data_IF_768611397193
#
_entry.id   IF_768611397193
#
_cell.length_a   1.000
_cell.length_b   1.000
_cell.length_c   1.000
_cell.angle_alpha   90.00
_cell.angle_beta   90.00
_cell.angle_gamma   90.00
#
_symmetry.space_group_name_H-M   'P 1'
#
loop_
_entity.id
_entity.type
_entity.pdbx_description
1 polymer ?
#
# COMPACT_ATOMS: atom_id res chain seq x y z
N UNK A 1 75.37 30.14 37.02
CA UNK A 1 74.25 29.76 37.96
C UNK A 1 73.07 29.80 37.04
N UNK A 2 73.12 28.45 36.21
CA UNK A 2 71.71 28.58 35.10
C UNK A 2 70.98 27.46 35.65
N UNK A 3 69.37 28.19 35.83
CA UNK A 3 68.00 27.46 36.37
C UNK A 3 67.57 26.70 35.07
N UNK A 4 67.51 25.24 35.30
CA UNK A 4 66.88 24.02 34.22
C UNK A 4 65.34 24.09 34.48
N UNK A 5 64.56 24.71 33.08
CA UNK A 5 63.39 24.26 32.74
C UNK A 5 63.18 23.24 32.50
N UNK A 6 61.96 22.46 33.37
CA UNK A 6 61.55 21.25 33.68
C UNK A 6 60.43 21.59 32.53
N UNK A 7 60.24 20.78 31.08
CA UNK A 7 59.18 21.20 30.35
C UNK A 7 58.26 20.11 30.59
N UNK A 8 56.70 20.60 31.49
CA UNK A 8 56.00 19.43 31.50
C UNK A 8 55.24 19.26 30.19
N UNK A 9 55.25 18.10 29.69
CA UNK A 9 54.70 17.62 28.61
C UNK A 9 53.10 17.37 29.25
N UNK A 10 52.01 18.28 28.74
CA UNK A 10 50.96 18.26 28.42
C UNK A 10 50.31 17.45 27.98
N UNK A 11 49.33 16.09 28.71
CA UNK A 11 48.50 15.13 27.73
C UNK A 11 47.18 15.77 27.21
N UNK A 12 46.96 15.71 25.75
CA UNK A 12 45.74 16.33 24.93
C UNK A 12 44.88 15.50 25.56
N UNK A 13 44.02 15.76 26.68
CA UNK A 13 42.60 15.20 26.87
C UNK A 13 41.68 15.19 26.14
N UNK A 14 41.66 14.97 24.69
CA UNK A 14 39.98 15.70 24.19
C UNK A 14 39.77 14.27 23.37
N UNK A 15 39.26 13.72 24.26
CA UNK A 15 37.84 12.78 23.48
C UNK A 15 36.87 13.85 23.36
N UNK A 16 36.57 13.95 22.42
CA UNK A 16 35.17 14.85 21.94
C UNK A 16 34.42 13.53 21.83
N UNK A 17 33.37 13.92 23.39
CA UNK A 17 32.63 12.70 22.89
C UNK A 17 31.35 13.47 22.08
N UNK A 18 31.03 12.45 20.70
CA UNK A 18 30.04 12.97 19.90
C UNK A 18 28.98 13.41 20.17
N UNK A 19 28.88 14.36 20.31
CA UNK A 19 27.60 14.68 21.21
C UNK A 19 26.12 14.28 19.84
N UNK A 20 25.48 13.30 20.65
CA UNK A 20 24.62 12.90 19.79
C UNK A 20 23.33 14.03 19.49
N UNK A 21 23.58 14.83 17.74
CA UNK A 21 22.77 15.54 17.77
C UNK A 21 21.10 14.86 16.87
N UNK A 22 20.14 15.55 17.16
CA UNK A 22 18.94 14.98 17.14
C UNK A 22 18.59 14.15 15.69
N UNK A 23 19.42 15.08 14.47
CA UNK A 23 19.52 14.60 13.31
C UNK A 23 20.44 13.00 13.55
N UNK A 24 21.11 12.58 14.17
CA UNK A 24 21.95 11.59 13.91
C UNK A 24 21.34 10.18 14.47
N UNK A 25 20.31 10.78 15.85
CA UNK A 25 19.36 9.76 16.83
C UNK A 25 18.52 9.40 15.56
N UNK A 26 17.36 10.19 14.68
CA UNK A 26 16.84 10.28 13.38
C UNK A 26 17.19 9.07 12.39
N UNK A 27 18.87 9.08 12.16
CA UNK A 27 19.39 8.07 11.54
C UNK A 27 19.47 6.65 11.52
N UNK A 28 19.90 6.80 12.94
CA UNK A 28 19.99 5.44 14.05
C UNK A 28 18.80 4.80 14.40
N UNK A 29 17.85 5.53 14.99
CA UNK A 29 16.17 5.27 14.78
C UNK A 29 15.77 4.53 13.63
N UNK A 30 15.84 5.00 12.22
CA UNK A 30 15.96 4.67 11.21
C UNK A 30 16.27 3.40 10.32
N UNK A 31 17.43 2.97 10.82
CA UNK A 31 18.43 2.03 10.29
C UNK A 31 18.03 0.88 11.67
N UNK A 32 17.62 0.76 12.64
CA UNK A 32 17.03 -0.08 13.59
C UNK A 32 16.07 -0.50 13.36
N UNK A 33 14.50 0.58 12.65
CA UNK A 33 13.58 0.35 12.38
C UNK A 33 13.57 -0.40 10.75
N UNK A 34 14.62 -0.40 10.15
CA UNK A 34 14.88 -1.06 8.73
C UNK A 34 14.90 -2.64 9.04
N UNK A 35 16.09 -2.35 10.30
CA UNK A 35 16.10 -3.73 10.33
C UNK A 35 15.54 -4.81 11.22
N UNK A 36 14.70 -3.98 11.93
CA UNK A 36 13.33 -4.93 12.88
C UNK A 36 12.66 -5.30 11.99
N UNK A 37 11.81 -3.91 11.76
CA UNK A 37 10.57 -4.11 10.52
C UNK A 37 9.84 -4.94 9.58
N UNK A 38 11.67 -5.62 8.85
CA UNK A 38 11.28 -6.36 7.94
C UNK A 38 11.46 -7.65 8.50
N UNK A 39 11.95 -7.98 8.66
CA UNK A 39 12.38 -9.81 9.58
C UNK A 39 11.04 -9.86 10.60
N UNK A 40 10.58 -8.52 11.31
CA UNK A 40 9.30 -8.72 12.38
C UNK A 40 7.87 -9.24 11.53
N UNK A 41 8.19 -8.41 10.41
CA UNK A 41 6.71 -8.80 9.30
C UNK A 41 6.89 -10.21 8.99
N UNK A 42 7.79 -10.43 8.39
CA UNK A 42 8.13 -12.05 7.98
C UNK A 42 7.69 -13.25 9.57
N UNK A 43 8.27 -12.61 10.51
CA UNK A 43 8.04 -13.26 11.43
C UNK A 43 6.60 -13.79 12.30
N UNK A 44 5.92 -12.80 11.84
CA UNK A 44 4.32 -12.42 11.99
C UNK A 44 3.44 -13.33 11.11
N UNK A 45 4.05 -13.12 9.43
CA UNK A 45 3.37 -14.20 8.58
C UNK A 45 3.78 -15.41 9.16
N UNK A 46 4.86 -16.10 9.34
CA UNK A 46 5.44 -17.38 9.72
C UNK A 46 4.23 -17.98 11.02
N UNK A 47 4.63 -17.10 11.99
CA UNK A 47 3.37 -17.29 13.40
C UNK A 47 2.48 -17.87 12.86
N UNK A 48 1.43 -17.02 11.81
CA UNK A 48 0.07 -16.92 11.07
C UNK A 48 -0.25 -18.51 10.73
N UNK A 49 0.88 -18.70 9.72
CA UNK A 49 0.76 -19.61 8.87
C UNK A 49 1.30 -20.80 9.86
N UNK A 50 2.03 -20.91 10.65
CA UNK A 50 2.10 -21.85 11.80
C UNK A 50 0.96 -22.17 12.54
N UNK A 51 0.48 -20.86 13.18
CA UNK A 51 -1.15 -21.21 14.35
C UNK A 51 -1.80 -21.64 13.23
N UNK A 52 -2.64 -21.36 12.11
CA UNK A 52 -3.14 -21.89 10.94
C UNK A 52 -3.14 -23.49 10.83
N UNK A 53 -1.65 -23.75 10.22
CA UNK A 53 -1.11 -25.32 10.34
C UNK A 53 -1.31 -26.09 11.44
N UNK A 54 -0.97 -25.49 12.95
CA UNK A 54 -1.59 -26.71 13.78
C UNK A 54 -2.96 -26.54 14.35
N UNK A 55 -3.67 -25.98 13.69
CA UNK A 55 -5.37 -26.64 13.66
C UNK A 55 -5.77 -27.79 13.61
N UNK A 56 -6.52 -28.68 14.18
CA UNK A 56 -7.05 -30.11 14.06
C UNK A 56 -8.13 -30.15 12.27
N UNK A 57 -7.31 -30.68 11.45
CA UNK A 57 -7.96 -30.94 9.81
C UNK A 57 -6.97 -29.95 9.01
N UNK A 58 -6.14 -29.04 9.38
CA UNK A 58 -5.50 -28.11 8.57
C UNK A 58 -4.32 -28.89 8.13
N UNK A 59 -3.88 -29.78 8.12
CA UNK A 59 -2.25 -30.58 7.62
C UNK A 59 -2.61 -30.03 6.18
N UNK A 60 -1.93 -28.48 6.24
CA UNK A 60 -1.33 -28.16 4.71
C UNK A 60 0.23 -28.56 4.53
N UNK A 61 1.04 -28.94 5.70
CA UNK A 61 1.96 -29.15 5.46
C UNK A 61 2.52 -30.72 4.97
N UNK A 62 1.80 -31.85 5.51
CA UNK A 62 1.47 -33.52 5.75
C UNK A 62 1.31 -33.92 3.99
N UNK A 63 0.43 -33.11 3.05
CA UNK A 63 -0.04 -33.39 1.78
C UNK A 63 0.77 -32.31 0.52
N UNK A 64 1.99 -31.54 1.25
CA UNK A 64 2.56 -30.37 0.40
C UNK A 64 2.99 -31.31 -0.92
N UNK A 65 2.94 -30.54 -2.12
CA UNK A 65 3.22 -31.27 -3.68
C UNK A 65 4.32 -30.28 -4.10
N UNK A 66 4.90 -30.71 -5.33
CA UNK A 66 5.58 -29.82 -5.81
C UNK A 66 4.80 -28.87 -6.67
N UNK A 67 3.75 -28.99 -6.92
CA UNK A 67 3.09 -27.95 -7.55
C UNK A 67 2.48 -26.69 -6.01
N UNK A 68 2.86 -27.79 -4.85
CA UNK A 68 2.56 -25.58 -4.10
C UNK A 68 3.73 -25.01 -3.98
N UNK A 69 4.65 -25.90 -4.37
CA UNK A 69 6.06 -25.40 -4.26
C UNK A 69 6.15 -24.19 -5.83
N UNK A 70 5.67 -24.48 -6.66
CA UNK A 70 5.68 -23.70 -7.47
C UNK A 70 4.41 -22.39 -7.73
N UNK A 71 3.22 -22.72 -6.82
CA UNK A 71 2.18 -21.35 -6.68
C UNK A 71 2.96 -20.66 -5.60
N UNK A 72 3.64 -21.34 -4.78
CA UNK A 72 4.72 -20.13 -3.89
C UNK A 72 5.42 -19.04 -4.17
N UNK A 73 6.34 -20.18 -5.00
CA UNK A 73 7.35 -19.06 -6.38
C UNK A 73 6.48 -17.79 -7.06
N UNK A 74 5.53 -18.20 -7.37
CA UNK A 74 4.59 -17.72 -8.62
C UNK A 74 4.19 -16.30 -7.24
N UNK A 75 3.38 -16.89 -6.48
CA UNK A 75 2.88 -16.01 -5.39
C UNK A 75 4.30 -14.67 -5.09
N UNK A 76 5.45 -15.47 -4.53
CA UNK A 76 6.97 -14.13 -4.35
C UNK A 76 6.93 -13.63 -5.78
N UNK A 77 6.88 -14.32 -6.56
CA UNK A 77 7.42 -13.37 -8.01
C UNK A 77 6.23 -11.95 -8.03
N UNK A 78 5.24 -12.68 -8.51
CA UNK A 78 3.64 -11.34 -8.27
C UNK A 78 3.89 -10.57 -6.87
N UNK A 79 4.53 -10.77 -6.06
CA UNK A 79 4.63 -9.78 -4.78
C UNK A 79 5.78 -8.69 -5.42
N UNK A 80 6.95 -9.51 -5.41
CA UNK A 80 8.06 -8.53 -6.08
C UNK A 80 7.56 -7.47 -7.17
N UNK A 81 6.84 -8.14 -8.02
CA UNK A 81 6.38 -7.31 -9.60
C UNK A 81 5.61 -6.57 -8.73
N UNK A 82 4.59 -6.41 -8.04
CA UNK A 82 3.71 -5.32 -7.43
C UNK A 82 4.01 -3.98 -6.74
N UNK A 83 5.48 -4.54 -5.93
CA UNK A 83 6.36 -3.74 -5.25
C UNK A 83 7.06 -2.81 -6.33
N UNK A 84 7.44 -3.93 -6.91
CA UNK A 84 7.99 -2.67 -8.03
C UNK A 84 7.29 -1.79 -8.73
N UNK A 85 6.11 -1.94 -9.66
CA UNK A 85 4.90 -1.13 -10.18
C UNK A 85 4.51 -0.17 -9.66
N UNK A 86 4.79 -0.22 -7.99
CA UNK A 86 4.08 0.77 -7.42
C UNK A 86 5.60 2.07 -6.77
N UNK A 87 6.63 1.05 -7.58
CA UNK A 87 7.94 1.94 -7.14
C UNK A 87 8.14 2.65 -8.36
N UNK A 88 7.47 2.24 -9.34
CA UNK A 88 7.19 2.55 -10.94
C UNK A 88 6.22 4.10 -10.79
N UNK A 89 5.28 3.96 -10.40
CA UNK A 89 4.01 4.54 -9.88
C UNK A 89 4.63 5.94 -9.24
N UNK A 90 5.41 5.48 -8.24
CA UNK A 90 6.29 6.53 -7.30
C UNK A 90 7.03 7.04 -7.60
N UNK A 91 7.99 6.72 -8.56
CA UNK A 91 9.00 7.49 -9.11
C UNK A 91 8.50 8.16 -10.49
N UNK A 92 7.59 8.10 -11.09
CA UNK A 92 6.27 8.99 -11.70
C UNK A 92 5.93 9.98 -10.96
N UNK A 93 5.26 9.74 -9.80
CA UNK A 93 4.86 10.67 -9.23
C UNK A 93 5.80 11.65 -8.64
N UNK A 94 6.83 11.59 -8.20
CA UNK A 94 7.62 12.40 -7.83
C UNK A 94 8.77 13.27 -8.92
N UNK A 95 8.47 12.61 -9.92
CA UNK A 95 9.73 13.15 -11.07
C UNK A 95 10.51 14.53 -11.10
N UNK A 96 8.55 15.11 -10.92
CA UNK A 96 8.46 16.96 -11.12
C UNK A 96 9.18 17.73 -9.85
N UNK A 97 9.05 16.61 -8.84
CA UNK A 97 9.50 16.97 -7.28
C UNK A 97 11.19 16.69 -7.13
N UNK A 98 11.46 15.62 -7.23
CA UNK A 98 12.81 15.37 -7.39
C UNK A 98 13.09 14.15 -8.03
N UNK A 99 14.10 13.89 -8.91
CA UNK A 99 14.24 12.99 -10.10
C UNK A 99 15.10 11.70 -8.77
N UNK A 100 14.50 10.74 -8.41
CA UNK A 100 14.53 9.64 -7.54
C UNK A 100 15.30 8.52 -8.78
N UNK A 101 15.84 7.36 -8.13
CA UNK A 101 16.20 6.50 -9.25
C UNK A 101 15.26 5.31 -8.76
N UNK A 102 14.93 4.20 -9.84
CA UNK A 102 14.00 2.80 -9.29
C UNK A 102 14.27 2.52 -7.69
N UNK A 103 15.42 2.29 -7.68
CA UNK A 103 15.89 1.26 -6.43
C UNK A 103 15.82 2.51 -5.10
N UNK A 104 15.80 3.87 -5.06
CA UNK A 104 15.46 4.81 -4.16
C UNK A 104 14.16 4.52 -3.74
N UNK A 105 13.21 4.63 -5.04
CA UNK A 105 11.52 4.64 -5.33
C UNK A 105 11.28 3.48 -4.67
N UNK A 106 11.58 2.32 -4.75
CA UNK A 106 11.48 0.47 -4.63
C UNK A 106 11.72 0.84 -2.85
N UNK A 107 13.10 1.28 -2.38
CA UNK A 107 13.03 1.33 -0.69
C UNK A 107 12.03 2.03 -0.33
N UNK A 108 12.05 3.32 -1.10
CA UNK A 108 10.64 4.23 0.05
C UNK A 108 9.08 3.44 -0.06
N UNK A 109 8.82 2.50 -1.27
CA UNK A 109 7.77 2.42 -0.87
C UNK A 109 7.84 1.04 0.02
N UNK A 110 8.95 -0.30 0.42
CA UNK A 110 9.06 -0.89 1.33
C UNK A 110 9.43 0.15 3.06
N UNK A 111 9.90 0.67 2.96
CA UNK A 111 9.68 1.45 4.13
C UNK A 111 8.47 1.84 4.23
N UNK A 112 7.46 2.76 3.33
CA UNK A 112 6.20 3.39 3.42
C UNK A 112 5.13 2.00 3.88
N UNK A 113 5.40 0.93 3.13
CA UNK A 113 4.65 -0.54 3.37
C UNK A 113 4.91 -0.74 5.40
N UNK A 114 6.06 -0.73 5.45
CA UNK A 114 6.67 -1.13 7.01
C UNK A 114 5.90 -0.17 7.73
N UNK A 115 6.26 0.90 7.38
CA UNK A 115 5.84 1.99 8.47
C UNK A 115 3.89 1.80 8.52
N UNK A 116 3.77 2.06 7.65
CA UNK A 116 2.52 2.05 7.37
C UNK A 116 1.55 0.32 8.28
N UNK A 117 1.75 -0.10 8.30
CA UNK A 117 1.89 -1.69 9.03
C UNK A 117 1.27 -1.32 10.26
N UNK A 118 2.63 -0.24 10.40
CA UNK A 118 2.77 0.10 12.26
C UNK A 118 1.45 1.42 12.57
N UNK A 119 0.87 1.95 11.57
CA UNK A 119 0.12 3.22 12.09
C UNK A 119 -1.66 2.72 11.62
N UNK A 120 -2.51 3.31 12.33
CA UNK A 120 -3.64 3.21 11.95
C UNK A 120 -3.88 4.13 10.54
N UNK A 121 -4.67 3.46 10.04
CA UNK A 121 -5.19 3.92 8.52
C UNK A 121 -3.92 4.20 7.27
N UNK A 122 -2.68 3.06 7.63
CA UNK A 122 -1.71 3.22 7.32
C UNK A 122 -0.97 4.79 6.89
N UNK A 123 -1.46 5.84 7.93
CA UNK A 123 -1.31 6.93 7.61
C UNK A 123 0.50 6.93 7.59
N UNK A 124 1.45 6.32 8.46
CA UNK A 124 2.69 6.19 8.51
C UNK A 124 3.39 5.94 6.71
N UNK A 125 2.46 5.24 6.06
CA UNK A 125 3.05 5.05 4.73
C UNK A 125 3.46 6.25 4.17
N UNK A 126 2.64 7.49 3.95
CA UNK A 126 2.92 8.67 3.30
C UNK A 126 4.37 9.11 4.11
N UNK A 127 4.31 9.26 5.11
CA UNK A 127 5.85 9.27 5.90
C UNK A 127 7.08 8.51 5.45
N UNK A 128 6.93 7.50 5.40
CA UNK A 128 7.98 6.47 5.21
C UNK A 128 8.47 6.69 3.50
N UNK A 129 7.35 6.99 2.59
CA UNK A 129 7.81 6.99 1.27
C UNK A 129 8.74 8.34 1.41
N UNK A 130 8.21 9.30 2.03
CA UNK A 130 8.47 10.39 1.60
C UNK A 130 10.24 10.32 2.44
N UNK A 131 10.68 9.31 2.96
CA UNK A 131 11.85 10.25 3.82
C UNK A 131 13.19 9.69 2.35
N UNK A 132 12.52 9.06 1.46
CA UNK A 132 13.84 9.16 0.61
C UNK A 132 14.04 10.49 -0.27
N UNK A 133 12.98 11.74 -0.04
CA UNK A 133 13.27 12.74 -1.07
C UNK A 133 13.82 13.70 0.21
N UNK A 134 14.58 14.70 -0.31
CA UNK A 134 14.82 15.80 0.55
C UNK A 134 14.37 16.52 1.09
N UNK A 135 14.60 16.89 2.74
CA UNK A 135 13.39 17.30 3.32
C UNK A 135 12.38 18.70 3.29
N UNK A 136 13.33 19.05 2.49
CA UNK A 136 12.38 20.50 1.88
C UNK A 136 11.13 19.98 0.76
N UNK A 137 11.24 18.70 0.09
CA UNK A 137 10.12 18.04 -0.90
C UNK A 137 9.51 17.23 -0.47
N UNK A 138 9.40 16.70 0.63
CA UNK A 138 8.76 15.61 1.80
C UNK A 138 7.35 16.11 1.64
N UNK A 139 7.27 17.33 2.00
CA UNK A 139 5.26 17.51 1.79
C UNK A 139 4.93 17.67 0.82
N UNK A 140 5.80 17.84 -0.92
CA UNK A 140 5.36 17.08 -1.84
C UNK A 140 4.83 16.45 -2.38
N UNK A 141 6.00 15.16 -1.92
CA UNK A 141 5.56 13.95 -1.75
C UNK A 141 4.69 13.33 -1.12
N UNK A 142 3.64 13.79 -0.42
CA UNK A 142 2.58 13.60 0.66
C UNK A 142 1.52 13.43 -0.01
N UNK A 143 1.71 14.65 -1.17
CA UNK A 143 0.40 15.46 -2.30
C UNK A 143 0.50 14.99 -3.12
N UNK A 144 1.98 13.83 -3.76
CA UNK A 144 2.19 13.05 -4.77
C UNK A 144 1.48 11.64 -4.15
N UNK A 145 1.42 11.01 -3.01
CA UNK A 145 1.18 10.22 -2.61
C UNK A 145 -0.14 9.89 -2.37
N UNK A 146 -0.94 11.36 -1.90
CA UNK A 146 -2.30 11.44 -2.24
C UNK A 146 -2.84 11.48 -3.92
N UNK A 147 -2.38 11.27 -4.47
CA UNK A 147 -2.55 11.68 -6.11
C UNK A 147 -2.14 10.21 -6.59
N UNK A 148 -1.49 9.80 -6.28
CA UNK A 148 -1.11 7.92 -6.19
C UNK A 148 -2.36 7.19 -5.54
N UNK A 149 -2.68 7.37 -4.35
CA UNK A 149 -3.98 7.07 -3.45
C UNK A 149 -4.98 7.03 -3.96
N UNK A 150 -5.89 8.58 -4.56
CA UNK A 150 -6.51 9.14 -5.62
C UNK A 150 -6.92 7.76 -6.11
N UNK A 151 -5.61 7.99 -7.23
CA UNK A 151 -5.95 6.77 -8.60
C UNK A 151 -6.12 5.31 -8.05
N UNK A 152 -5.61 4.87 -6.98
CA UNK A 152 -5.53 3.65 -6.97
C UNK A 152 -7.07 3.29 -6.01
N UNK A 153 -7.87 4.25 -5.38
CA UNK A 153 -8.72 4.08 -4.70
C UNK A 153 -9.87 4.19 -6.04
N UNK A 154 -10.03 4.81 -7.12
CA UNK A 154 -10.64 5.41 -8.25
C UNK A 154 -10.44 3.70 -9.12
N UNK A 155 -9.01 3.00 -9.19
CA UNK A 155 -9.19 1.49 -9.92
C UNK A 155 -9.99 0.72 -8.99
N UNK A 156 -9.33 0.41 -7.63
CA UNK A 156 -10.40 -0.18 -6.99
C UNK A 156 -12.20 -0.35 -6.92
N UNK A 157 -12.76 1.24 -7.64
CA UNK A 157 -13.92 0.95 -7.78
C UNK A 157 -14.67 0.64 -9.12
N UNK A 158 -13.27 0.94 -10.24
CA UNK A 158 -13.98 0.04 -10.89
C UNK A 158 -14.07 -0.99 -11.40
N UNK A 159 -12.78 -1.93 -10.96
CA UNK A 159 -12.54 -3.14 -10.74
C UNK A 159 -14.30 -3.95 -9.74
N UNK A 160 -14.53 -2.91 -8.70
CA UNK A 160 -15.54 -3.40 -8.03
C UNK A 160 -17.04 -3.26 -8.65
N UNK A 161 -16.83 -2.25 -9.43
CA UNK A 161 -18.64 -1.91 -10.16
C UNK A 161 -18.48 -3.37 -11.00
N UNK A 162 -17.01 -3.66 -11.70
CA UNK A 162 -17.24 -4.42 -12.87
C UNK A 162 -17.63 -5.42 -12.02
N UNK A 163 -17.27 -6.61 -11.01
CA UNK A 163 -17.47 -7.28 -10.40
C UNK A 163 -19.37 -6.96 -9.46
N UNK A 164 -19.66 -6.21 -9.44
CA UNK A 164 -21.21 -6.00 -9.18
C UNK A 164 -21.76 -6.25 -10.11
N UNK A 165 -21.78 -5.78 -11.74
CA UNK A 165 -22.53 -6.40 -12.76
C UNK A 165 -21.87 -7.45 -13.05
N UNK A 166 -21.45 -8.27 -12.79
CA UNK A 166 -20.67 -9.58 -13.37
C UNK A 166 -21.88 -10.40 -11.98
N UNK A 167 -21.90 -10.18 -10.93
CA UNK A 167 -22.71 -10.89 -9.89
C UNK A 167 -24.42 -10.35 -10.20
N UNK A 168 -24.45 -9.35 -10.83
CA UNK A 168 -25.73 -9.28 -11.42
C UNK A 168 -26.28 -9.78 -12.98
N UNK A 169 -25.41 -10.10 -13.36
CA UNK A 169 -25.71 -11.15 -14.66
C UNK A 169 -25.79 -12.32 -14.28
N UNK A 170 -25.33 -12.96 -12.95
CA UNK A 170 -25.56 -13.90 -12.41
C UNK A 170 -26.94 -14.85 -11.89
N UNK A 171 -28.16 -13.43 -11.62
CA UNK A 171 -29.19 -13.40 -11.14
C UNK A 171 -29.44 -13.81 -10.00
N UNK A 172 -28.54 -13.47 -9.14
CA UNK A 172 -28.27 -13.66 -7.63
C UNK A 172 -29.31 -12.62 -6.97
N UNK A 173 -30.89 -12.72 -7.17
CA UNK A 173 -31.66 -11.94 -7.12
C UNK A 173 -32.16 -11.46 -5.37
N UNK A 174 -31.42 -12.51 -4.45
CA UNK A 174 -31.97 -12.05 -2.72
C UNK A 174 -30.85 -11.29 -2.57
N UNK A 175 -29.89 -11.28 -3.26
CA UNK A 175 -28.41 -9.57 -3.00
C UNK A 175 -29.09 -8.63 -3.37
N UNK A 176 -29.99 -8.56 -4.42
CA UNK A 176 -29.83 -7.46 -5.05
C UNK A 176 -30.76 -6.45 -4.65
N UNK A 177 -31.22 -6.68 -3.57
CA UNK A 177 -32.36 -5.74 -2.74
C UNK A 177 -31.35 -4.15 -2.39
N UNK A 178 -30.08 -4.99 -1.74
CA UNK A 178 -29.01 -3.97 -0.90
C UNK A 178 -27.71 -3.70 -2.00
N UNK A 179 -27.36 -4.23 -3.33
CA UNK A 179 -26.42 -3.97 -3.86
C UNK A 179 -26.75 -2.79 -5.19
N UNK A 180 -27.97 -2.59 -5.13
CA UNK A 180 -27.82 -1.14 -6.20
C UNK A 180 -27.94 0.18 -5.38
N UNK A 181 -28.32 0.62 -4.20
CA UNK A 181 -27.47 1.97 -3.23
C UNK A 181 -25.60 1.49 -3.37
N UNK A 182 -24.98 -0.19 -3.20
CA UNK A 182 -23.93 0.12 -3.03
C UNK A 182 -23.65 0.28 -4.84
N UNK A 183 -23.96 -0.15 -5.52
CA UNK A 183 -23.80 0.04 -7.10
C UNK A 183 -23.47 1.74 -7.14
N UNK A 184 -24.39 2.14 -7.25
CA UNK A 184 -24.82 4.30 -7.33
C UNK A 184 -23.75 4.59 -6.63
N UNK A 185 -24.04 4.31 -5.50
CA UNK A 185 -22.49 4.39 -4.48
C UNK A 185 -21.31 5.00 -5.01
N UNK A 186 -21.04 3.08 -5.40
CA UNK A 186 -19.46 3.28 -6.08
C UNK A 186 -19.17 3.98 -7.65
N UNK A 187 -20.63 3.94 -8.01
CA UNK A 187 -20.32 4.57 -9.55
C UNK A 187 -20.37 5.89 -9.12
N UNK A 188 -21.05 6.60 -8.11
CA UNK A 188 -20.90 8.16 -7.94
C UNK A 188 -19.19 8.16 -7.46
N UNK A 189 -18.43 7.68 -6.59
CA UNK A 189 -17.54 7.38 -5.77
C UNK A 189 -16.22 7.23 -7.40
N UNK A 190 -16.39 6.80 -7.83
CA UNK A 190 -15.81 6.27 -8.84
C UNK A 190 -15.48 7.71 -9.97
N UNK A 191 -16.59 8.10 -10.57
CA UNK A 191 -16.87 9.28 -11.06
C UNK A 191 -16.04 10.18 -10.61
N UNK A 192 -16.53 10.56 -9.38
CA UNK A 192 -15.84 11.77 -8.73
C UNK A 192 -14.74 11.51 -8.53
N UNK A 193 -13.82 10.49 -8.10
CA UNK A 193 -12.30 11.05 -8.11
C UNK A 193 -11.96 10.58 -9.24
N UNK A 194 -12.37 10.04 -10.43
CA UNK A 194 -11.98 9.81 -11.36
C UNK A 194 -11.81 10.89 -12.50
N UNK A 195 -12.99 11.92 -12.22
CA UNK A 195 -13.26 13.14 -12.49
C UNK A 195 -12.10 13.99 -12.13
N UNK A 196 -12.02 14.04 -10.68
CA UNK A 196 -11.19 15.32 -9.89
C UNK A 196 -9.56 14.77 -10.70
N UNK A 197 -9.18 13.58 -10.05
CA UNK A 197 -8.01 13.43 -10.49
C UNK A 197 -7.67 13.55 -11.69
N UNK A 198 -8.23 13.91 -13.20
CA UNK A 198 -7.81 14.27 -14.62
C UNK A 198 -8.41 15.38 -14.87
N UNK A 199 -9.25 16.47 -14.02
CA UNK A 199 -9.36 17.83 -14.18
C UNK A 199 -8.46 18.48 -13.09
N UNK A 200 -7.61 17.58 -12.37
CA UNK A 200 -6.62 18.20 -11.25
C UNK A 200 -6.37 19.47 -11.43
N UNK A 201 -5.70 19.88 -12.57
CA UNK A 201 -4.77 21.29 -12.81
C UNK A 201 -5.90 22.38 -12.73
N UNK A 202 -7.01 22.23 -13.24
CA UNK A 202 -8.30 22.67 -13.60
C UNK A 202 -8.89 23.09 -11.80
N UNK A 203 -8.96 22.18 -11.47
CA UNK A 203 -9.08 22.08 -9.60
C UNK A 203 -8.40 23.27 -8.84
N UNK A 204 -7.58 23.05 -9.24
CA UNK A 204 -5.86 23.84 -8.73
C UNK A 204 -6.12 25.75 -8.81
N UNK A 205 -6.55 25.06 -10.11
CA UNK A 205 -6.57 26.70 -10.61
C UNK A 205 -8.12 27.55 -9.83
N UNK A 206 -9.23 26.87 -9.85
CA UNK A 206 -9.96 27.38 -9.31
C UNK A 206 -9.68 27.01 -7.15
N UNK A 207 -8.86 25.85 -7.05
CA UNK A 207 -9.05 26.34 -5.87
C UNK A 207 -7.60 27.47 -5.42
N UNK A 208 -6.92 28.07 -5.71
CA UNK A 208 -6.14 29.30 -5.69
C UNK A 208 -7.15 30.37 -5.34
N UNK A 209 -8.12 30.58 -5.88
CA UNK A 209 -8.94 32.12 -5.65
C UNK A 209 -9.42 31.73 -4.26
N UNK A 210 -9.10 31.24 -3.63
CA UNK A 210 -10.18 30.97 -2.08
C UNK A 210 -8.75 31.55 -1.26
N UNK A 211 -9.24 32.21 -0.06
CA UNK A 211 -7.92 32.88 0.10
C UNK A 211 -7.20 31.98 1.49
N UNK A 212 -8.14 31.34 1.83
CA UNK A 212 -7.64 30.14 2.96
C UNK A 212 -6.36 29.34 2.46
N UNK A 213 -6.39 29.02 1.00
CA UNK A 213 -5.21 28.04 0.14
C UNK A 213 -4.45 28.84 -0.50
N UNK A 214 -4.28 30.29 -0.44
CA UNK A 214 -3.99 31.48 -0.84
C UNK A 214 -1.81 31.07 0.15
N UNK A 215 -2.08 31.31 0.78
CA UNK A 215 -1.16 30.95 1.78
C UNK A 215 0.16 29.85 1.63
N UNK A 216 -1.63 28.92 1.17
CA UNK A 216 -0.43 27.49 0.75
C UNK A 216 0.37 27.43 -0.68
N UNK A 217 -0.12 28.16 -1.74
CA UNK A 217 0.16 28.61 -3.31
C UNK A 217 1.15 27.58 -3.57
N UNK A 218 2.28 27.57 -2.86
CA UNK A 218 3.33 27.04 -3.23
C UNK A 218 3.36 25.62 -3.41
N UNK A 219 2.58 24.70 -2.07
CA UNK A 219 2.61 23.47 -2.03
C UNK A 219 1.26 23.16 -3.75
N UNK A 220 0.36 23.69 -3.98
CA UNK A 220 -0.63 23.68 -4.86
C UNK A 220 -0.29 23.87 -6.14
N UNK A 221 1.30 24.55 -6.36
CA UNK A 221 1.58 24.59 -7.56
C UNK A 221 2.23 23.51 -8.21
N UNK A 222 3.23 22.63 -7.48
CA UNK A 222 3.56 21.41 -8.15
C UNK A 222 2.50 20.42 -8.72
N UNK A 223 1.04 20.70 -8.13
CA UNK A 223 -0.43 20.02 -8.59
C UNK A 223 -0.54 20.35 -10.02
N UNK A 224 -0.42 21.27 -10.56
CA UNK A 224 -0.44 21.49 -11.64
C UNK A 224 0.27 21.11 -13.03
N UNK A 225 1.77 21.03 -12.55
CA UNK A 225 2.46 19.93 -13.13
C UNK A 225 2.22 18.38 -13.32
N UNK A 226 0.73 18.28 -13.12
CA UNK A 226 0.36 16.65 -13.25
C UNK A 226 -0.27 17.01 -14.78
N UNK A 227 0.56 16.44 -15.43
CA UNK A 227 0.06 16.48 -16.82
C UNK A 227 -0.83 15.47 -17.11
N UNK A 228 -2.34 15.35 -18.16
CA UNK A 228 -2.69 13.90 -18.04
C UNK A 228 -2.36 12.78 -18.52
N UNK A 229 -1.53 12.80 -19.30
CA UNK A 229 -0.54 11.81 -19.89
C UNK A 229 -0.29 11.24 -18.80
N UNK A 230 0.69 11.90 -17.96
CA UNK A 230 1.33 11.13 -16.62
C UNK A 230 0.08 10.89 -15.97
N UNK A 231 -1.06 11.16 -15.49
CA UNK A 231 -1.83 10.69 -14.74
C UNK A 231 -2.46 9.68 -15.45
N UNK A 232 -3.01 9.29 -16.71
CA UNK A 232 -3.14 8.17 -17.02
C UNK A 232 -1.97 6.70 -17.36
N UNK A 233 -1.17 7.29 -17.59
CA UNK A 233 -0.22 6.46 -17.26
C UNK A 233 0.19 5.81 -15.75
N UNK A 234 -0.22 6.91 -14.57
CA UNK A 234 -0.18 6.28 -13.65
C UNK A 234 -1.34 5.49 -13.38
N UNK A 235 -2.62 5.99 -13.98
CA UNK A 235 -3.93 5.13 -13.80
C UNK A 235 -3.48 3.75 -14.71
N UNK A 236 -3.48 3.59 -15.74
CA UNK A 236 -3.09 1.87 -16.17
C UNK A 236 -1.96 1.33 -15.66
N UNK A 237 -1.07 2.02 -14.84
CA UNK A 237 -0.18 1.06 -13.99
C UNK A 237 -0.93 0.76 -12.51
N UNK A 238 -1.76 1.35 -12.19
CA UNK A 238 -2.74 1.27 -10.69
C UNK A 238 -3.66 -0.21 -11.23
N UNK A 239 -4.43 -0.13 -12.58
CA UNK A 239 -5.15 -0.89 -13.29
C UNK A 239 -3.49 -2.40 -13.16
N UNK A 240 -3.08 -1.99 -13.42
CA UNK A 240 -1.80 -3.53 -13.81
C UNK A 240 -1.47 -4.16 -12.56
N UNK A 241 -1.20 -2.78 -11.78
CA UNK A 241 -0.85 -3.39 -10.04
C UNK A 241 -2.29 -4.14 -9.68
N UNK A 242 -3.13 -3.92 -9.79
CA UNK A 242 -4.63 -4.76 -9.33
C UNK A 242 -4.94 -5.77 -9.82
N UNK A 243 -4.79 -6.18 -11.06
CA UNK A 243 -4.36 -7.59 -11.80
C UNK A 243 -2.81 -8.13 -10.91
N UNK A 244 -2.59 -7.76 -11.07
CA UNK A 244 -0.94 -8.64 -10.55
C UNK A 244 -1.41 -9.22 -8.85
N UNK A 245 -2.18 -8.06 -8.12
CA UNK A 245 -2.44 -8.12 -7.12
C UNK A 245 -3.62 -9.52 -7.12
N UNK A 246 -4.51 -9.47 -7.68
CA UNK A 246 -5.66 -10.40 -7.96
C UNK A 246 -5.70 -11.56 -8.04
N UNK A 247 -4.66 -11.40 -8.79
CA UNK A 247 -3.95 -12.93 -9.45
C UNK A 247 -2.97 -13.99 -7.84
N UNK A 248 -2.34 -12.50 -7.48
CA UNK A 248 -1.56 -13.12 -6.16
C UNK A 248 -2.70 -13.89 -4.89
N UNK A 249 -4.06 -13.12 -4.40
CA UNK A 249 -4.81 -13.43 -3.69
C UNK A 249 -5.42 -14.74 -4.68
N UNK A 250 -5.74 -14.63 -6.00
CA UNK A 250 -6.29 -15.88 -6.23
C UNK A 250 -5.09 -17.01 -6.41
N UNK A 251 -4.00 -17.18 -6.39
CA UNK A 251 -2.68 -17.87 -6.25
C UNK A 251 -3.16 -18.78 -5.11
N UNK A 252 -2.87 -17.67 -3.87
CA UNK A 252 -3.44 -18.08 -2.36
C UNK A 252 -4.37 -18.56 -1.87
N UNK A 253 -5.84 -18.47 -2.59
CA UNK A 253 -7.05 -19.01 -2.43
C UNK A 253 -7.04 -20.91 -3.10
N UNK A 254 -5.62 -20.66 -4.45
CA UNK A 254 -5.41 -22.34 -4.39
C UNK A 254 -4.90 -23.06 -3.92
N UNK A 255 -3.48 -22.23 -2.87
CA UNK A 255 -3.36 -22.63 -2.73
C UNK A 255 -3.71 -23.23 -1.25
N UNK A 256 -4.56 -22.68 -0.55
CA UNK A 256 -5.21 -23.32 0.51
C UNK A 256 -6.23 -23.73 0.07
N UNK A 257 -6.32 -24.73 -1.05
CA UNK A 257 -6.96 -25.91 -1.34
C UNK A 257 -8.81 -25.61 -1.72
N UNK A 258 -9.15 -24.26 -2.07
CA UNK A 258 -10.19 -23.53 -2.61
C UNK A 258 -10.21 -23.92 -4.11
N UNK A 259 -11.13 -24.42 -4.59
CA UNK A 259 -11.51 -24.81 -6.33
C UNK A 259 -12.32 -23.92 -6.44
N UNK A 260 -11.79 -22.63 -6.71
CA UNK A 260 -13.20 -21.93 -7.46
C UNK A 260 -12.72 -21.23 -8.72
N UNK A 261 -13.74 -20.93 -9.19
CA UNK A 261 -13.23 -20.09 -11.21
C UNK A 261 -12.71 -18.74 -10.86
N UNK A 262 -11.76 -18.71 -11.48
CA UNK A 262 -10.82 -17.21 -11.61
C UNK A 262 -11.81 -16.44 -12.04
N UNK A 263 -12.89 -16.34 -12.73
CA UNK A 263 -13.85 -14.77 -12.57
C UNK A 263 -14.57 -14.94 -11.25
N UNK A 264 -15.42 -15.95 -10.58
CA UNK A 264 -15.71 -15.50 -9.31
C UNK A 264 -14.89 -15.22 -8.43
N UNK A 265 -13.59 -15.78 -8.37
CA UNK A 265 -12.34 -15.31 -7.36
C UNK A 265 -11.90 -13.71 -7.31
N UNK A 266 -11.76 -13.20 -9.10
CA UNK A 266 -11.39 -11.92 -9.60
C UNK A 266 -13.00 -10.99 -8.53
N UNK A 267 -14.13 -11.86 -8.96
CA UNK A 267 -15.17 -10.97 -8.64
C UNK A 267 -15.75 -10.57 -7.17
N UNK A 268 -15.06 -11.59 -6.56
CA UNK A 268 -15.26 -12.06 -5.11
C UNK A 268 -13.66 -11.17 -4.35
N UNK A 269 -12.91 -10.59 -5.07
CA UNK A 269 -11.50 -10.12 -4.43
C UNK A 269 -12.01 -8.57 -4.80
N UNK A 270 -12.49 -8.53 -5.90
CA UNK A 270 -12.81 -7.10 -6.47
C UNK A 270 -13.82 -6.37 -5.26
N UNK A 271 -14.75 -7.28 -5.08
CA UNK A 271 -16.43 -6.96 -3.83
C UNK A 271 -15.88 -6.47 -2.92
N UNK A 272 -14.28 -7.72 -2.68
CA UNK A 272 -14.26 -7.08 -0.57
C UNK A 272 -13.33 -6.31 -0.92
N UNK A 273 -12.26 -5.52 -1.58
CA UNK A 273 -12.00 -4.64 -1.51
C UNK A 273 -12.81 -3.37 -1.70
N UNK A 274 -13.69 -3.38 -2.81
CA UNK A 274 -14.86 -2.12 -2.96
C UNK A 274 -15.11 -1.84 -1.14
N UNK A 275 -15.54 -3.09 -0.62
CA UNK A 275 -16.24 -2.71 0.62
C UNK A 275 -15.05 -2.36 1.66
N UNK A 276 -13.81 -2.94 1.74
CA UNK A 276 -13.03 -2.21 2.31
C UNK A 276 -12.69 -0.88 2.16
N UNK A 277 -12.70 -0.71 0.91
CA UNK A 277 -12.32 1.01 0.32
C UNK A 277 -13.73 2.33 1.06
N UNK A 278 -14.97 1.37 1.69
CA UNK A 278 -15.82 2.24 2.25
C UNK A 278 -15.70 1.97 3.67
N UNK A 279 -15.06 1.35 4.40
CA UNK A 279 -15.11 1.06 5.58
C UNK A 279 -14.48 1.97 6.22
N UNK A 280 -15.36 2.71 7.35
CA UNK A 280 -14.50 4.17 8.09
C UNK A 280 -13.38 3.58 9.09
N UNK A 281 -13.61 2.16 9.53
CA UNK A 281 -12.83 1.31 10.61
C UNK A 281 -10.80 1.53 10.41
N UNK A 282 -10.69 1.52 11.60
CA UNK A 282 -9.23 1.50 11.58
C UNK A 282 -8.30 0.43 12.32
N UNK A 283 -7.04 -0.12 11.47
CA UNK A 283 -5.96 -0.47 12.16
C UNK A 283 -6.27 -2.35 12.53
N UNK A 284 -6.64 -1.87 13.96
CA UNK A 284 -7.08 -3.48 14.80
C UNK A 284 -7.84 -4.56 14.47
N UNK A 285 -9.29 -3.59 13.56
CA UNK A 285 -10.12 -3.67 13.16
C UNK A 285 -10.24 -4.33 12.05
N UNK A 286 -9.15 -3.53 11.31
CA UNK A 286 -8.75 -3.82 10.07
C UNK A 286 -8.81 -5.54 9.52
N UNK A 287 -8.06 -6.20 10.36
CA UNK A 287 -8.15 -7.68 10.10
C UNK A 287 -9.33 -8.09 10.28
N UNK A 288 -10.15 -8.51 11.16
CA UNK A 288 -11.09 -8.44 10.99
C UNK A 288 -12.54 -8.41 10.33
N UNK A 289 -12.74 -7.11 9.66
CA UNK A 289 -13.11 -6.24 8.83
C UNK A 289 -12.84 -6.89 7.92
N UNK A 290 -11.46 -7.32 7.29
CA UNK A 290 -10.79 -7.72 5.89
C UNK A 290 -11.52 -9.50 5.69
N UNK A 291 -11.53 -9.83 7.01
CA UNK A 291 -11.85 -11.36 6.88
C UNK A 291 -13.67 -11.29 6.18
N UNK A 292 -14.13 -10.57 7.66
CA UNK A 292 -15.51 -10.41 7.01
C UNK A 292 -15.93 -9.65 5.56
N UNK A 293 -15.35 -8.97 5.33
CA UNK A 293 -15.15 -8.98 3.94
C UNK A 293 -15.37 -9.32 2.72
N UNK A 294 -14.32 -10.37 3.34
CA UNK A 294 -13.95 -11.44 2.38
C UNK A 294 -14.97 -12.93 2.18
N UNK A 295 -15.33 -13.43 3.36
CA UNK A 295 -16.53 -13.78 3.68
C UNK A 295 -17.54 -14.07 3.20
N UNK A 296 -18.44 -12.51 2.98
CA UNK A 296 -19.32 -11.96 2.47
C UNK A 296 -18.76 -12.08 0.89
N UNK A 297 -17.99 -11.46 0.62
CA UNK A 297 -17.93 -11.27 -0.95
C UNK A 297 -17.68 -12.61 -1.33
N UNK A 298 -17.09 -13.92 -0.88
CA UNK A 298 -16.71 -15.22 -1.32
C UNK A 298 -18.37 -15.99 -1.21
N UNK A 299 -19.29 -15.74 0.10
CA UNK A 299 -20.18 -16.28 0.23
C UNK A 299 -21.36 -15.99 -0.88
N UNK A 300 -21.14 -15.28 -1.81
CA UNK A 300 -21.95 -15.62 -3.25
C UNK A 300 -21.42 -16.59 -4.35
N UNK A 301 -20.26 -17.10 -3.96
CA UNK A 301 -19.54 -17.77 -5.12
C UNK A 301 -19.09 -19.34 -4.71
N UNK A 302 -19.68 -19.54 -3.66
CA UNK A 302 -19.03 -20.83 -2.82
C UNK A 302 -19.51 -20.56 -1.30
N UNK A 303 -20.16 -22.08 -0.75
CA UNK A 303 -20.44 -22.29 0.56
C UNK A 303 -19.14 -22.27 1.64
N UNK A 304 -18.45 -23.06 1.13
CA UNK A 304 -17.00 -22.93 2.04
C UNK A 304 -16.36 -21.87 1.97
N UNK A 305 -16.18 -20.35 2.39
CA UNK A 305 -15.48 -19.61 2.23
C UNK A 305 -14.36 -19.83 3.50
N UNK A 306 -14.03 -20.95 4.50
CA UNK A 306 -13.00 -20.55 5.56
C UNK A 306 -11.51 -20.64 5.17
N UNK A 307 -11.21 -21.57 3.83
CA UNK A 307 -10.26 -21.49 3.00
C UNK A 307 -9.61 -20.23 2.35
N UNK A 308 -10.82 -19.31 2.23
CA UNK A 308 -10.36 -18.43 1.36
C UNK A 308 -10.49 -17.23 2.15
N UNK A 309 -11.22 -16.92 3.47
CA UNK A 309 -10.86 -16.05 4.87
C UNK A 309 -9.55 -16.18 5.58
N UNK A 310 -8.53 -16.97 5.12
CA UNK A 310 -7.13 -16.81 5.61
C UNK A 310 -6.39 -16.81 4.61
N UNK A 311 -6.51 -17.14 3.00
CA UNK A 311 -5.80 -16.97 1.93
C UNK A 311 -5.76 -15.30 1.71
#
# INVERSE_FOLDING_TARGET
>A
MIPHKTNIATIPTNKSVRKITPQSLKEILFRILKLLVVPLSFAIVLYKIESFASQPGNNIFSNWQITDTVLLIEIIALMIMNWLIEAVKWQILTRDIQKVSIASSLFGVIIGITVGLLTPKRIGEIGGRSLILKRENQKKGWIAFGIGSLIQTSVTALFGLMSLFYIYSLGQAEFMKNIEIFTYLSLFVFSLITLSVFHLPLIVEKLKKFSFLARRKHIFTHLQNFSRKKLAIVYGLGMFKFIIFSSQFFLLIRLFGSDINILNAFSGISLTYLIITFSPFSSIADLGIRGSATAFAFSIFSNNTGGIVIA
#
